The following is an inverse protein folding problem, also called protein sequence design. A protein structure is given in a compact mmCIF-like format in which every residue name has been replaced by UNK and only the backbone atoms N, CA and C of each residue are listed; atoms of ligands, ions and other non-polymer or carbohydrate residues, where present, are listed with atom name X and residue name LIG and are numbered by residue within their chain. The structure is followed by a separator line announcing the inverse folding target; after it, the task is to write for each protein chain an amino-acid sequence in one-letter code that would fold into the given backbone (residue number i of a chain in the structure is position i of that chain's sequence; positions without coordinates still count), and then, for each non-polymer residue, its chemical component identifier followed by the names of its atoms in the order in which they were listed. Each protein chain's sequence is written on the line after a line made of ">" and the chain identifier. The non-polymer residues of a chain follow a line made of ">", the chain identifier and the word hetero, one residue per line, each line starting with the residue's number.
data_IF_749954789932
#
_entry.id   IF_749954789932
#
_cell.length_a   1.000
_cell.length_b   1.000
_cell.length_c   1.000
_cell.angle_alpha   90.00
_cell.angle_beta   90.00
_cell.angle_gamma   90.00
#
_symmetry.space_group_name_H-M   'P 1'
#
loop_
_entity.id
_entity.type
_entity.pdbx_description
1 polymer ?
#
# COMPACT_ATOMS: atom_id res chain seq x y z
N UNK A 1 -33.70 1.31 19.68
CA UNK A 1 -32.82 0.39 18.82
C UNK A 1 -32.80 -1.19 18.78
N UNK A 2 -33.66 -1.31 17.76
CA UNK A 2 -33.32 -2.75 17.51
C UNK A 2 -32.34 -3.77 17.89
N UNK A 3 -32.67 -4.87 17.97
CA UNK A 3 -31.27 -5.71 18.25
C UNK A 3 -30.64 -6.06 17.20
N UNK A 4 -31.05 -6.20 15.92
CA UNK A 4 -30.64 -6.05 14.90
C UNK A 4 -29.15 -4.99 14.39
N UNK A 5 -29.66 -3.99 14.92
CA UNK A 5 -29.06 -2.26 14.88
C UNK A 5 -27.94 -2.61 15.23
N UNK A 6 -27.77 -3.27 16.51
CA UNK A 6 -26.80 -3.65 17.59
C UNK A 6 -25.72 -4.54 17.12
N UNK A 7 -26.03 -5.46 16.71
CA UNK A 7 -25.45 -6.74 16.04
C UNK A 7 -24.52 -5.78 14.71
N UNK A 8 -25.13 -5.63 13.82
CA UNK A 8 -24.45 -4.65 12.95
C UNK A 8 -22.99 -3.48 13.58
N UNK A 9 -23.75 -2.91 14.51
CA UNK A 9 -22.86 -1.84 14.84
C UNK A 9 -21.16 -2.86 15.23
N UNK A 10 -21.78 -3.99 16.43
CA UNK A 10 -20.41 -4.96 16.79
C UNK A 10 -19.47 -4.90 15.70
N UNK A 11 -20.44 -6.19 14.99
CA UNK A 11 -19.54 -6.49 13.76
C UNK A 11 -18.07 -5.14 12.76
N UNK A 12 -18.94 -3.68 12.52
CA UNK A 12 -18.06 -2.83 12.16
C UNK A 12 -16.86 -2.83 13.20
N UNK A 13 -17.07 -2.50 13.89
CA UNK A 13 -16.19 -2.04 15.34
C UNK A 13 -15.28 -2.95 15.63
N UNK A 14 -15.35 -4.27 15.53
CA UNK A 14 -14.77 -5.63 15.30
C UNK A 14 -14.33 -5.62 13.81
N UNK A 15 -14.34 -4.92 12.90
CA UNK A 15 -13.89 -5.05 11.42
C UNK A 15 -12.47 -4.14 11.31
N UNK A 16 -13.03 -3.02 12.32
CA UNK A 16 -12.24 -1.84 12.54
C UNK A 16 -11.06 -2.54 13.47
N UNK A 17 -11.10 -2.78 15.06
CA UNK A 17 -10.35 -3.52 15.26
C UNK A 17 -9.54 -4.38 14.39
N UNK A 18 -10.32 -5.15 14.05
CA UNK A 18 -9.21 -5.95 13.40
C UNK A 18 -8.49 -5.73 11.91
N UNK A 19 -8.39 -4.27 11.41
CA UNK A 19 -8.41 -3.97 10.38
C UNK A 19 -7.29 -3.47 10.75
N UNK A 20 -7.29 -2.30 11.73
CA UNK A 20 -5.72 -1.71 13.18
C UNK A 20 -5.12 -2.71 12.92
N UNK A 21 -4.90 -3.91 13.58
CA UNK A 21 -4.18 -4.87 14.27
C UNK A 21 -3.47 -5.59 13.13
N UNK A 22 -4.20 -6.12 11.93
CA UNK A 22 -3.95 -6.87 10.97
C UNK A 22 -3.10 -6.04 10.04
N UNK A 23 -3.03 -4.83 10.15
CA UNK A 23 -2.52 -3.90 9.06
C UNK A 23 -1.17 -3.31 9.25
N UNK A 24 -1.44 -3.06 11.35
CA UNK A 24 -0.16 -2.70 11.97
C UNK A 24 1.17 -3.94 12.12
N UNK A 25 0.60 -5.32 11.79
CA UNK A 25 1.12 -6.57 11.97
C UNK A 25 1.63 -6.53 10.70
N UNK A 26 1.27 -6.22 9.65
CA UNK A 26 2.02 -6.66 8.33
C UNK A 26 2.96 -5.40 8.05
N UNK A 27 2.42 -3.97 8.13
CA UNK A 27 3.51 -2.96 8.53
C UNK A 27 4.64 -3.13 9.00
N UNK A 28 4.05 -3.27 10.51
CA UNK A 28 5.73 -3.69 11.21
C UNK A 28 6.96 -5.05 10.67
N UNK A 29 6.23 -5.42 10.02
CA UNK A 29 6.37 -7.06 9.61
C UNK A 29 7.85 -6.53 8.54
N UNK A 30 7.67 -5.40 7.79
CA UNK A 30 8.04 -4.78 6.80
C UNK A 30 9.41 -3.54 7.05
N UNK A 31 8.62 -2.52 8.16
CA UNK A 31 9.15 -1.33 8.32
C UNK A 31 9.37 -1.35 9.64
N UNK A 32 10.71 -0.86 9.95
CA UNK A 32 11.97 -0.48 9.42
C UNK A 32 12.49 -2.28 9.46
N UNK A 33 12.30 -3.34 9.82
CA UNK A 33 12.93 -4.29 9.87
C UNK A 33 13.28 -4.89 8.51
N UNK A 34 12.92 -5.23 7.86
CA UNK A 34 12.82 -5.91 6.87
C UNK A 34 14.42 -6.01 5.91
N UNK A 35 15.01 -4.42 5.52
CA UNK A 35 16.51 -4.03 5.12
C UNK A 35 17.10 -5.04 5.74
N UNK A 36 17.68 -4.50 7.27
CA UNK A 36 18.56 -5.04 8.55
C UNK A 36 18.50 -6.70 8.17
N UNK A 37 16.85 -7.17 8.52
CA UNK A 37 17.01 -8.85 8.81
C UNK A 37 17.38 -9.15 7.04
N UNK A 38 17.08 -8.88 5.99
CA UNK A 38 17.57 -9.36 4.77
C UNK A 38 18.97 -9.02 4.88
N UNK A 39 19.87 -7.93 4.87
CA UNK A 39 21.44 -8.06 5.23
C UNK A 39 21.64 -8.97 6.05
N UNK A 40 20.97 -9.00 7.40
CA UNK A 40 22.04 -10.22 8.39
C UNK A 40 21.95 -11.17 7.62
N UNK A 41 20.82 -12.06 7.18
CA UNK A 41 20.87 -13.34 6.45
C UNK A 41 21.74 -13.41 5.02
N UNK A 42 22.45 -12.19 4.66
CA UNK A 42 23.59 -12.21 3.53
C UNK A 42 22.99 -12.28 2.30
N UNK A 43 21.75 -11.32 2.23
CA UNK A 43 21.04 -11.43 0.96
C UNK A 43 21.89 -10.52 0.00
N UNK A 44 22.02 -11.57 -0.91
CA UNK A 44 22.83 -10.75 -2.43
C UNK A 44 22.39 -8.96 -2.65
N UNK A 45 22.80 -8.35 -2.84
CA UNK A 45 22.35 -6.81 -3.03
C UNK A 45 21.36 -6.73 -3.88
N UNK A 46 21.31 -8.00 -5.21
CA UNK A 46 20.80 -8.27 -6.85
C UNK A 46 19.72 -8.46 -6.26
N UNK A 47 19.49 -9.50 -4.89
CA UNK A 47 18.19 -9.85 -4.45
C UNK A 47 17.59 -9.14 -3.59
N UNK A 48 17.77 -8.56 -2.88
CA UNK A 48 17.70 -7.16 -1.93
C UNK A 48 15.73 -6.72 -2.38
N UNK A 49 16.24 -6.56 -3.16
CA UNK A 49 14.55 -5.93 -4.53
C UNK A 49 13.65 -7.02 -4.42
N UNK A 50 13.89 -8.26 -4.57
CA UNK A 50 13.15 -9.49 -4.56
C UNK A 50 12.67 -9.58 -3.32
N UNK A 51 13.61 -9.86 -2.06
CA UNK A 51 12.42 -9.88 -0.85
C UNK A 51 11.54 -8.80 -0.60
N UNK A 52 11.76 -7.49 -0.76
CA UNK A 52 11.35 -6.64 -0.31
C UNK A 52 10.13 -6.90 -1.15
N UNK A 53 10.05 -7.16 -2.38
CA UNK A 53 8.77 -6.96 -3.32
C UNK A 53 7.77 -8.74 -3.40
N UNK A 54 8.59 -9.78 -2.41
CA UNK A 54 7.69 -10.83 -2.56
C UNK A 54 6.45 -10.71 -2.06
N UNK A 55 6.00 -9.81 -0.65
CA UNK A 55 4.90 -9.67 -0.34
C UNK A 55 3.94 -9.30 -1.55
N UNK A 56 4.15 -8.30 -2.34
CA UNK A 56 3.32 -7.74 -2.78
C UNK A 56 3.05 -8.40 -4.50
N UNK A 57 3.85 -9.56 -4.79
CA UNK A 57 3.23 -10.31 -5.60
C UNK A 57 2.05 -11.02 -5.73
N UNK A 58 1.91 -11.33 -4.02
CA UNK A 58 0.54 -11.93 -3.60
C UNK A 58 -1.24 -10.90 -4.49
N UNK A 59 -0.60 -9.55 -3.89
CA UNK A 59 -1.44 -8.55 -4.19
C UNK A 59 -1.87 -8.51 -5.77
N UNK A 60 -0.85 -9.03 -6.67
CA UNK A 60 -0.99 -8.79 -8.20
C UNK A 60 -1.96 -10.11 -8.43
N UNK A 61 -1.77 -10.98 -7.79
CA UNK A 61 -2.29 -12.77 -8.25
C UNK A 61 -3.89 -13.49 -7.43
N UNK A 62 -3.37 -12.66 -6.58
CA UNK A 62 -4.66 -12.90 -5.29
C UNK A 62 -5.87 -11.84 -5.24
N UNK A 63 -5.74 -10.59 -5.62
CA UNK A 63 -6.62 -9.34 -5.34
C UNK A 63 -8.14 -9.48 -5.55
N UNK A 64 -8.05 -9.71 -6.95
CA UNK A 64 -8.92 -10.05 -8.24
C UNK A 64 -9.62 -11.57 -7.70
N UNK A 65 -8.96 -12.49 -7.44
CA UNK A 65 -9.32 -13.27 -7.24
C UNK A 65 -10.50 -13.44 -5.58
N UNK A 66 -9.56 -13.21 -4.70
CA UNK A 66 -10.08 -13.02 -3.27
C UNK A 66 -11.69 -12.41 -3.43
N UNK A 67 -12.02 -11.56 -4.03
CA UNK A 67 -13.28 -10.56 -4.35
C UNK A 67 -14.08 -11.80 -4.97
N UNK A 68 -13.73 -12.35 -6.06
CA UNK A 68 -14.63 -13.54 -6.68
C UNK A 68 -14.96 -14.51 -5.62
N UNK A 69 -13.87 -15.11 -5.28
CA UNK A 69 -13.80 -15.86 -3.53
C UNK A 69 -15.03 -15.56 -2.82
N UNK A 70 -14.70 -14.76 -2.40
CA UNK A 70 -15.76 -14.16 -1.42
C UNK A 70 -17.17 -14.00 -1.67
N UNK A 71 -17.39 -13.61 -3.04
CA UNK A 71 -18.66 -13.63 -3.07
C UNK A 71 -19.12 -14.90 -3.25
N UNK A 72 -18.25 -16.05 -3.42
CA UNK A 72 -19.11 -17.21 -3.80
C UNK A 72 -18.69 -17.95 -2.34
N UNK A 73 -17.42 -17.87 -1.64
CA UNK A 73 -17.64 -18.70 -0.19
C UNK A 73 -18.26 -17.73 1.11
N UNK A 74 -18.39 -16.27 0.47
CA UNK A 74 -18.67 -15.43 1.77
C UNK A 74 -17.17 -15.34 2.08
N UNK A 75 -17.70 -13.62 2.63
CA UNK A 75 -17.31 -12.61 2.93
C UNK A 75 -15.97 -13.11 3.90
N UNK A 76 -17.32 -13.69 5.30
CA UNK A 76 -16.51 -13.91 6.27
C UNK A 76 -15.28 -14.99 6.52
N UNK A 77 -15.35 -15.92 5.47
CA UNK A 77 -14.13 -17.34 5.41
C UNK A 77 -13.36 -16.95 4.82
N UNK A 78 -13.56 -16.04 3.57
CA UNK A 78 -12.34 -15.45 3.60
C UNK A 78 -11.15 -14.34 4.56
N UNK A 79 -12.18 -13.83 5.17
CA UNK A 79 -11.76 -12.37 5.76
C UNK A 79 -11.13 -13.71 7.06
N UNK A 80 -11.90 -14.95 7.31
CA UNK A 80 -10.95 -15.78 8.50
C UNK A 80 -9.91 -16.42 8.04
N UNK A 81 -9.65 -16.97 6.73
CA UNK A 81 -8.58 -17.18 5.93
C UNK A 81 -7.34 -16.60 6.17
N UNK A 82 -7.86 -14.93 6.05
CA UNK A 82 -6.32 -14.14 6.28
C UNK A 82 -6.29 -13.45 7.24
N UNK A 83 -7.07 -14.01 8.50
CA UNK A 83 -7.11 -14.14 9.51
C UNK A 83 -5.37 -14.86 10.04
N UNK A 84 -5.76 -16.00 9.61
CA UNK A 84 -5.16 -17.45 9.64
C UNK A 84 -3.46 -16.85 9.51
N UNK A 85 -3.30 -16.10 8.37
CA UNK A 85 -2.04 -16.14 7.42
C UNK A 85 -1.54 -15.25 8.47
N UNK A 86 -2.16 -13.75 9.04
CA UNK A 86 -1.96 -12.76 9.68
C UNK A 86 -1.40 -13.40 11.43
N UNK A 87 -2.21 -14.27 11.76
CA UNK A 87 -1.33 -14.85 12.53
C UNK A 87 -0.32 -15.91 12.90
N UNK A 88 -0.07 -16.49 11.60
CA UNK A 88 0.70 -17.50 11.33
C UNK A 88 1.84 -16.96 10.99
N UNK A 89 1.94 -16.47 9.92
CA UNK A 89 3.24 -15.52 9.15
C UNK A 89 4.13 -14.91 10.46
N UNK A 90 3.74 -13.91 10.81
CA UNK A 90 4.78 -13.64 12.34
C UNK A 90 5.51 -14.67 12.69
N UNK A 91 5.15 -16.07 13.19
CA UNK A 91 5.88 -16.78 14.11
C UNK A 91 7.03 -17.49 12.61
N UNK A 92 6.50 -17.87 11.86
CA UNK A 92 7.55 -18.01 10.31
C UNK A 92 8.71 -17.57 10.32
N UNK A 93 8.69 -15.86 10.72
CA UNK A 93 9.86 -15.27 10.42
C UNK A 93 11.13 -15.80 11.54
N UNK A 94 10.51 -16.45 12.85
CA UNK A 94 11.57 -17.09 13.88
C UNK A 94 12.49 -18.05 13.36
N UNK A 95 11.39 -18.92 12.48
CA UNK A 95 12.58 -19.98 11.78
C UNK A 95 13.38 -19.31 10.49
N UNK A 96 13.61 -18.75 10.18
CA UNK A 96 13.99 -18.04 8.72
C UNK A 96 15.40 -17.77 9.16
N UNK A 97 16.51 -18.43 8.54
CA UNK A 97 17.50 -19.04 8.09
C UNK A 97 18.55 -18.24 7.33
N UNK A 98 17.66 -18.21 5.97
CA UNK A 98 17.95 -17.77 4.79
C UNK A 98 17.16 -16.79 3.87
N UNK A 99 17.69 -15.83 3.05
CA UNK A 99 16.87 -15.00 2.45
C UNK A 99 15.93 -15.46 1.74
N UNK A 100 16.15 -16.63 0.83
CA UNK A 100 15.10 -17.72 0.33
C UNK A 100 13.79 -17.62 1.48
N UNK A 101 13.93 -18.38 2.22
CA UNK A 101 13.19 -18.46 2.91
C UNK A 101 11.92 -16.79 3.80
N UNK A 102 12.87 -15.92 3.88
CA UNK A 102 12.44 -14.82 4.13
C UNK A 102 11.63 -14.68 2.74
N UNK A 103 11.84 -14.41 1.45
CA UNK A 103 11.28 -14.17 0.36
C UNK A 103 9.56 -15.14 0.78
N UNK A 104 9.67 -16.44 0.66
CA UNK A 104 8.34 -17.06 0.84
C UNK A 104 7.77 -16.86 1.70
N UNK A 105 8.78 -16.61 2.97
CA UNK A 105 7.43 -15.96 4.60
C UNK A 105 6.80 -15.20 4.13
N UNK A 106 7.45 -14.07 3.18
CA UNK A 106 7.10 -12.70 2.82
C UNK A 106 5.60 -12.87 1.69
N UNK A 107 5.94 -14.02 0.84
CA UNK A 107 5.10 -13.93 -0.23
C UNK A 107 3.95 -14.96 0.51
N UNK A 108 4.12 -15.66 1.60
CA UNK A 108 3.06 -16.54 1.96
C UNK A 108 1.82 -14.97 2.70
N UNK A 109 2.69 -14.32 4.17
CA UNK A 109 2.22 -13.04 4.13
C UNK A 109 1.28 -12.35 3.83
N UNK A 110 2.08 -12.04 2.40
CA UNK A 110 1.41 -11.18 1.19
C UNK A 110 -0.25 -11.42 0.99
N UNK A 111 -0.35 -12.55 1.14
CA UNK A 111 -1.65 -13.20 1.09
C UNK A 111 -2.95 -12.48 2.09
N UNK A 112 -2.06 -12.29 3.46
CA UNK A 112 -2.76 -11.74 4.40
C UNK A 112 -3.64 -10.50 3.89
N UNK A 113 -2.79 -9.35 3.33
CA UNK A 113 -3.47 -8.22 3.06
C UNK A 113 -4.25 -7.98 1.96
N UNK A 114 -3.74 -9.01 0.68
CA UNK A 114 -4.35 -9.03 -0.47
C UNK A 114 -5.75 -9.52 -0.27
N UNK A 115 -6.30 -10.81 0.78
CA UNK A 115 -7.49 -10.77 1.12
C UNK A 115 -8.15 -9.63 1.69
N UNK A 116 -7.81 -9.51 2.57
CA UNK A 116 -8.29 -8.71 3.81
C UNK A 116 -9.14 -7.46 3.37
N UNK A 117 -8.02 -6.30 2.83
CA UNK A 117 -8.56 -5.14 2.53
C UNK A 117 -9.34 -5.12 1.46
N UNK A 118 -9.54 -5.49 0.24
CA UNK A 118 -10.62 -6.14 -0.43
C UNK A 118 -11.98 -6.34 -0.22
N UNK A 119 -11.74 -7.52 0.99
CA UNK A 119 -12.96 -8.30 1.21
C UNK A 119 -13.33 -7.25 2.25
N UNK A 120 -12.95 -7.30 2.91
CA UNK A 120 -13.34 -6.38 4.73
C UNK A 120 -14.31 -4.89 3.60
N UNK A 121 -13.75 -4.16 2.83
CA UNK A 121 -14.25 -3.21 2.59
C UNK A 121 -15.67 -3.51 1.78
N UNK A 122 -15.55 -4.88 0.83
CA UNK A 122 -16.99 -5.29 0.66
C UNK A 122 -18.09 -5.81 1.50
N UNK A 123 -17.29 -6.18 2.57
CA UNK A 123 -18.19 -6.07 3.79
C UNK A 123 -18.69 -5.23 4.95
N UNK A 124 -17.73 -4.06 4.78
CA UNK A 124 -18.40 -3.07 5.13
C UNK A 124 -19.95 -2.13 4.23
N UNK A 125 -19.57 -2.45 2.76
CA UNK A 125 -20.44 -1.98 1.63
C UNK A 125 -22.22 -2.77 1.87
N UNK A 126 -21.61 -4.18 2.40
CA UNK A 126 -22.95 -4.76 2.30
C UNK A 126 -23.72 -4.30 3.88
N UNK A 127 -22.74 -4.31 4.75
CA UNK A 127 -23.30 -3.50 6.10
C UNK A 127 -23.89 -2.48 6.68
N UNK A 128 -23.52 -1.49 5.57
CA UNK A 128 -24.02 -0.30 5.70
C UNK A 128 -24.71 0.51 4.27
N UNK A 129 -25.40 -0.35 3.05
CA UNK A 129 -26.10 -0.28 1.89
C UNK A 129 -26.33 1.81 1.91
N UNK A 130 -26.75 2.60 3.20
CA UNK A 130 -27.28 3.56 2.96
C UNK A 130 -26.13 4.87 3.05
N UNK A 131 -25.03 4.35 4.01
CA UNK A 131 -24.32 5.11 4.56
C UNK A 131 -22.62 4.60 3.69
N UNK A 132 -22.30 3.55 2.99
CA UNK A 132 -21.47 2.90 2.63
C UNK A 132 -19.97 3.57 2.32
N UNK A 133 -20.18 5.03 1.72
CA UNK A 133 -18.98 5.61 1.72
C UNK A 133 -18.45 6.49 3.38
N UNK A 134 -19.09 6.65 3.70
CA UNK A 134 -18.77 6.95 5.36
C UNK A 134 -18.02 6.29 5.73
N UNK A 135 -18.53 4.89 5.68
CA UNK A 135 -18.67 3.52 6.70
C UNK A 135 -16.94 2.81 6.04
N UNK A 136 -16.99 3.14 4.86
CA UNK A 136 -15.57 2.34 4.35
C UNK A 136 -14.51 3.28 4.22
N UNK A 137 -14.70 4.49 4.84
CA UNK A 137 -13.85 5.62 5.10
C UNK A 137 -13.28 5.23 6.64
N UNK A 138 -13.99 5.12 7.77
CA UNK A 138 -13.64 4.94 8.44
C UNK A 138 -12.40 3.68 9.30
N UNK A 139 -13.52 2.39 8.15
CA UNK A 139 -12.81 1.62 8.19
C UNK A 139 -10.87 1.41 7.57
N UNK A 140 -11.32 2.07 6.60
CA UNK A 140 -9.88 2.91 5.97
C UNK A 140 -8.71 3.52 6.88
N UNK A 141 -9.72 4.10 7.97
CA UNK A 141 -9.13 5.23 8.50
C UNK A 141 -8.23 4.50 9.87
N UNK A 142 -9.01 3.14 10.45
CA UNK A 142 -8.69 2.07 11.33
C UNK A 142 -7.38 1.33 10.99
N UNK A 143 -7.32 1.38 9.65
CA UNK A 143 -5.79 0.38 8.80
C UNK A 143 -5.33 1.04 8.82
N UNK A 144 -5.08 2.35 8.58
CA UNK A 144 -4.36 3.88 7.79
C UNK A 144 -3.54 4.05 9.31
N UNK A 145 -4.24 4.20 10.40
CA UNK A 145 -3.81 4.18 11.93
C UNK A 145 -2.95 3.28 12.00
N UNK A 146 -2.90 2.15 11.90
CA UNK A 146 -2.40 0.68 12.18
C UNK A 146 -1.17 0.63 11.36
N UNK A 147 -1.07 1.43 9.94
CA UNK A 147 0.19 1.23 9.03
C UNK A 147 1.21 2.38 9.81
N UNK A 148 0.45 3.79 9.84
CA UNK A 148 1.05 4.79 10.83
C UNK A 148 2.51 4.57 11.92
N UNK A 149 1.41 3.83 12.72
CA UNK A 149 1.96 3.49 13.85
C UNK A 149 3.22 2.62 13.89
N UNK A 150 3.19 1.62 11.95
CA UNK A 150 3.90 0.43 12.54
C UNK A 150 5.49 0.96 12.56
N UNK A 151 5.80 1.94 11.54
CA UNK A 151 7.48 2.02 11.41
C UNK A 151 8.08 2.44 13.19
N UNK A 152 7.44 3.58 13.77
CA UNK A 152 7.52 4.12 14.89
C UNK A 152 7.71 3.19 16.24
N UNK A 153 6.52 2.28 16.25
CA UNK A 153 6.78 0.53 16.67
C UNK A 153 7.75 0.27 16.76
N UNK A 154 8.02 -0.51 15.43
CA UNK A 154 8.89 -1.61 14.76
C UNK A 154 10.62 -0.97 15.06
N UNK A 155 11.08 0.64 15.12
CA UNK A 155 11.86 1.28 14.73
C UNK A 155 12.54 1.34 16.53
N UNK A 156 11.60 1.83 17.66
CA UNK A 156 11.50 1.18 19.25
C UNK A 156 12.04 0.39 19.57
N UNK A 157 10.67 -1.11 18.90
CA UNK A 157 11.20 -2.31 19.53
C UNK A 157 12.58 -2.73 19.30
N UNK A 158 13.18 -2.16 18.01
CA UNK A 158 14.57 -2.38 17.65
C UNK A 158 15.55 -2.07 18.53
N UNK A 159 15.36 -0.61 18.58
CA UNK A 159 16.19 0.42 19.47
C UNK A 159 16.20 -0.16 20.47
N UNK A 160 15.67 -0.49 21.14
CA UNK A 160 15.62 -1.23 22.77
C UNK A 160 16.13 -2.20 23.13
N UNK A 161 15.92 -3.56 21.62
CA UNK A 161 16.32 -4.46 21.98
C UNK A 161 17.84 -5.12 21.03
N UNK A 162 18.40 -3.59 20.81
CA UNK A 162 19.55 -3.66 19.91
C UNK A 162 19.70 -4.73 18.52
N UNK A 163 18.71 -4.26 17.99
CA UNK A 163 18.06 -4.96 16.59
C UNK A 163 17.93 -6.54 17.00
N UNK A 164 16.84 -6.98 18.09
CA UNK A 164 16.41 -7.79 18.09
C UNK A 164 15.20 -8.58 17.27
N UNK A 165 15.61 -8.82 16.05
CA UNK A 165 14.50 -9.70 15.16
C UNK A 165 13.43 -10.34 15.65
N UNK A 166 14.30 -11.24 16.72
CA UNK A 166 12.97 -12.69 17.24
C UNK A 166 12.27 -11.55 17.75
N UNK A 167 12.56 -10.78 19.12
CA UNK A 167 11.37 -9.86 19.18
C UNK A 167 10.92 -8.99 19.04
N UNK A 168 10.86 -7.89 17.54
CA UNK A 168 10.21 -7.73 16.94
C UNK A 168 9.13 -8.33 15.69
N UNK A 169 9.48 -9.69 15.36
CA UNK A 169 8.60 -10.62 15.16
C UNK A 169 7.85 -11.00 15.93
N UNK A 170 7.97 -11.45 17.12
CA UNK A 170 7.09 -12.06 18.32
C UNK A 170 6.05 -10.52 18.86
N UNK A 171 6.73 -9.63 18.33
CA UNK A 171 5.48 -8.40 18.51
C UNK A 171 4.45 -8.51 17.62
N UNK A 172 5.12 -8.41 16.53
CA UNK A 172 4.56 -8.41 14.90
C UNK A 172 3.39 -9.85 15.08
N UNK A 173 3.79 -10.92 15.74
CA UNK A 173 2.69 -12.20 16.17
C UNK A 173 1.86 -11.20 17.09
N UNK A 174 2.30 -10.69 18.10
CA UNK A 174 1.03 -10.80 19.28
C UNK A 174 0.32 -9.44 18.64
N UNK A 175 0.35 -8.69 17.42
CA UNK A 175 -0.77 -8.20 16.63
C UNK A 175 -1.47 -9.05 16.03
N UNK A 176 -0.71 -9.68 14.75
CA UNK A 176 -1.42 -10.50 13.95
C UNK A 176 -2.71 -11.80 15.00
N UNK A 177 -1.86 -11.92 15.83
CA UNK A 177 -3.03 -13.10 16.86
C UNK A 177 -3.92 -12.27 17.37
N UNK A 178 -3.56 -10.84 17.92
CA UNK A 178 -4.77 -10.57 18.44
C UNK A 178 -5.98 -9.95 17.18
N UNK A 179 -5.64 -9.37 16.20
CA UNK A 179 -6.05 -9.53 14.56
C UNK A 179 -7.12 -10.63 14.38
N UNK A 180 -6.30 -11.97 14.65
CA UNK A 180 -7.11 -12.93 14.30
C UNK A 180 -8.19 -13.61 15.84
N UNK A 181 -7.76 -13.27 16.78
CA UNK A 181 -8.51 -13.96 18.12
C UNK A 181 -9.75 -12.56 17.68
N UNK A 182 -9.83 -11.37 17.91
CA UNK A 182 -11.02 -10.52 17.89
C UNK A 182 -11.70 -10.52 16.31
N UNK A 183 -11.20 -11.14 15.08
CA UNK A 183 -11.65 -11.64 13.83
C UNK A 183 -12.51 -12.92 14.38
N UNK A 184 -12.48 -13.73 14.82
CA UNK A 184 -13.24 -14.64 15.64
C UNK A 184 -14.82 -14.43 15.81
N UNK A 185 -14.97 -13.36 16.59
CA UNK A 185 -15.75 -12.71 16.96
C UNK A 185 -16.85 -12.30 15.69
N UNK A 186 -16.58 -12.20 14.38
CA UNK A 186 -17.08 -12.04 13.51
C UNK A 186 -17.50 -13.26 12.86
N UNK A 187 -17.19 -14.38 13.43
CA UNK A 187 -17.16 -16.07 12.87
C UNK A 187 -18.83 -16.07 13.70
N UNK A 188 -19.17 -15.51 14.68
CA UNK A 188 -20.24 -16.26 15.77
C UNK A 188 -21.27 -15.74 15.55
N UNK A 189 -21.27 -14.46 15.23
CA UNK A 189 -22.61 -14.25 14.48
C UNK A 189 -23.28 -14.62 13.74
N UNK A 190 -24.24 -15.24 14.20
CA UNK A 190 -25.34 -15.84 12.42
C UNK A 190 -25.96 -14.49 11.79
N UNK A 191 -25.30 -13.91 10.89
CA UNK A 191 -26.00 -12.89 10.18
C UNK A 191 -27.04 -13.34 9.68
N UNK A 192 -28.24 -12.99 9.31
CA UNK A 192 -29.40 -13.22 8.44
C UNK A 192 -29.17 -12.32 7.58
N UNK A 193 -27.88 -12.34 6.63
CA UNK A 193 -27.83 -11.47 5.77
C UNK A 193 -28.31 -12.43 4.47
N UNK A 194 -29.63 -12.41 4.39
CA UNK A 194 -29.81 -13.03 3.31
C UNK A 194 -28.90 -12.80 1.87
N UNK A 195 -29.06 -13.63 1.54
CA UNK A 195 -28.19 -13.76 -0.13
C UNK A 195 -28.95 -12.90 -0.80
N UNK A 196 -28.81 -12.00 -1.13
CA UNK A 196 -29.00 -10.97 -1.89
C UNK A 196 -27.99 -10.78 -3.11
N UNK A 197 -27.66 -11.78 -3.56
CA UNK A 197 -27.55 -12.05 -5.22
C UNK A 197 -27.39 -10.74 -5.83
N UNK A 198 -26.11 -10.01 -5.32
CA UNK A 198 -25.71 -8.80 -6.30
C UNK A 198 -25.49 -9.78 -7.52
N UNK A 199 -25.77 -9.88 -8.53
CA UNK A 199 -25.59 -10.43 -9.89
C UNK A 199 -24.30 -9.74 -10.09
N UNK A 200 -23.39 -10.36 -10.70
CA UNK A 200 -22.06 -10.05 -11.41
C UNK A 200 -22.18 -8.86 -12.08
N UNK A 201 -22.16 -7.26 -11.58
CA UNK A 201 -22.36 -6.04 -12.51
C UNK A 201 -21.43 -6.08 -13.55
N UNK A 202 -21.53 -6.54 -14.34
CA UNK A 202 -20.41 -6.97 -15.53
C UNK A 202 -20.60 -8.02 -16.70
N UNK A 203 -21.43 -8.37 -16.62
CA UNK A 203 -21.76 -9.45 -17.97
C UNK A 203 -21.78 -9.41 -19.51
N UNK A 204 -21.46 -8.19 -19.15
CA UNK A 204 -21.35 -7.56 -21.54
C UNK A 204 -20.09 -7.58 -21.62
N UNK A 205 -18.65 -7.35 -21.17
CA UNK A 205 -17.43 -7.90 -21.53
C UNK A 205 -17.01 -8.64 -20.80
N UNK A 206 -15.92 -9.51 -21.49
CA UNK A 206 -14.99 -9.93 -20.72
C UNK A 206 -14.13 -9.20 -20.11
N UNK A 207 -13.59 -9.36 -18.83
CA UNK A 207 -12.57 -8.60 -18.05
C UNK A 207 -10.90 -8.00 -19.11
N UNK A 208 -10.96 -9.17 -19.73
CA UNK A 208 -9.88 -8.63 -20.68
C UNK A 208 -10.24 -7.21 -21.89
N UNK A 209 -11.28 -7.40 -22.43
CA UNK A 209 -12.11 -6.68 -22.85
C UNK A 209 -12.11 -5.33 -22.31
N UNK A 210 -12.31 -5.42 -21.39
CA UNK A 210 -12.66 -4.45 -20.35
C UNK A 210 -11.19 -3.35 -20.55
N UNK A 211 -10.11 -4.45 -19.99
CA UNK A 211 -8.69 -3.57 -19.82
C UNK A 211 -8.11 -3.21 -20.96
N UNK A 212 -8.53 -3.59 -22.16
CA UNK A 212 -7.90 -3.62 -23.49
C UNK A 212 -8.78 -1.86 -23.73
N UNK A 213 -9.86 -2.03 -23.61
CA UNK A 213 -10.93 -0.34 -24.07
C UNK A 213 -9.95 0.42 -23.04
N UNK A 214 -9.65 0.28 -21.53
CA UNK A 214 -9.18 1.43 -20.58
C UNK A 214 -7.99 1.77 -21.23
N UNK A 215 -7.01 0.63 -21.40
CA UNK A 215 -5.70 0.75 -21.78
C UNK A 215 -5.70 1.60 -23.28
N UNK A 216 -6.60 1.32 -24.49
CA UNK A 216 -6.86 1.62 -25.21
C UNK A 216 -6.86 3.22 -25.49
N UNK A 217 -7.06 3.68 -24.00
CA UNK A 217 -7.50 5.33 -23.73
C UNK A 217 -5.84 5.88 -23.54
N UNK A 218 -5.55 6.48 -24.52
CA UNK A 218 -4.07 7.13 -24.34
C UNK A 218 -3.78 7.56 -22.83
N UNK A 219 -5.07 8.81 -22.93
CA UNK A 219 -4.82 9.52 -21.99
C UNK A 219 -5.17 8.99 -20.26
N UNK A 220 -5.88 8.12 -19.95
CA UNK A 220 -5.84 7.11 -19.04
C UNK A 220 -4.68 6.26 -18.66
N UNK A 221 -4.00 5.67 -19.86
CA UNK A 221 -2.67 4.24 -20.41
C UNK A 221 -1.78 5.72 -19.63
N UNK A 222 -1.16 6.91 -19.70
CA UNK A 222 -0.58 8.08 -19.27
C UNK A 222 -0.91 8.50 -17.78
N UNK A 223 -1.96 8.45 -17.44
CA UNK A 223 -1.86 8.66 -15.61
C UNK A 223 -2.19 7.59 -15.06
N UNK A 224 -2.25 6.57 -15.53
CA UNK A 224 -1.93 4.69 -14.65
C UNK A 224 -0.17 5.19 -14.81
N UNK A 225 0.38 5.36 -15.84
CA UNK A 225 1.71 5.34 -15.94
C UNK A 225 2.77 6.44 -15.24
N UNK A 226 1.85 7.54 -14.34
CA UNK A 226 2.66 8.59 -13.63
C UNK A 226 2.11 7.35 -12.17
N UNK A 227 1.05 6.84 -12.02
CA UNK A 227 0.66 6.53 -10.73
C UNK A 227 1.17 5.51 -10.59
N UNK A 228 1.65 4.43 -11.43
CA UNK A 228 2.88 3.22 -11.53
C UNK A 228 4.17 3.49 -10.88
N UNK A 229 4.43 5.00 -11.49
CA UNK A 229 5.85 5.34 -11.29
C UNK A 229 5.64 6.22 -9.88
N UNK A 230 4.88 6.54 -9.64
CA UNK A 230 4.90 6.96 -8.04
C UNK A 230 4.66 5.69 -6.98
N UNK A 231 3.98 4.91 -7.30
CA UNK A 231 3.99 3.42 -6.39
C UNK A 231 5.42 2.45 -6.60
N UNK A 232 5.89 2.96 -8.09
CA UNK A 232 7.37 2.48 -7.89
C UNK A 232 8.65 2.87 -6.74
N UNK A 233 8.65 4.48 -7.20
CA UNK A 233 9.29 5.27 -6.12
C UNK A 233 8.70 4.95 -4.69
N UNK A 234 7.95 4.84 -4.05
CA UNK A 234 7.23 4.73 -2.91
C UNK A 234 7.53 3.16 -2.50
N UNK A 235 7.42 2.10 -3.67
CA UNK A 235 7.80 0.80 -2.89
C UNK A 235 9.57 0.42 -2.71
N UNK A 236 10.16 1.17 -3.81
CA UNK A 236 11.36 1.22 -3.76
C UNK A 236 12.42 1.85 -2.04
N UNK A 237 12.05 3.06 -2.32
CA UNK A 237 11.62 4.20 -0.52
C UNK A 237 11.66 3.14 0.03
N UNK A 238 10.21 2.81 0.72
CA UNK A 238 9.91 2.45 1.71
C UNK A 238 11.11 0.91 1.87
N UNK A 239 11.92 0.60 1.53
CA UNK A 239 12.77 -0.59 1.91
C UNK A 239 14.29 -0.02 1.67
N UNK A 240 14.61 1.32 0.46
CA UNK A 240 15.99 0.98 0.24
C UNK A 240 16.23 2.51 1.19
N UNK A 241 15.45 3.43 1.71
CA UNK A 241 15.47 4.55 2.63
C UNK A 241 15.90 3.94 3.57
N UNK A 242 15.73 2.81 4.18
CA UNK A 242 16.00 1.74 5.82
C UNK A 242 17.43 1.38 5.29
N UNK A 243 17.91 1.03 4.57
CA UNK A 243 19.16 1.04 4.08
C UNK A 243 20.13 1.59 4.06
N UNK A 244 19.98 2.90 2.90
CA UNK A 244 20.35 4.27 3.24
C UNK A 244 20.63 5.03 5.11
N UNK A 245 19.23 4.73 5.33
CA UNK A 245 19.71 5.26 6.97
C UNK A 245 20.70 4.58 7.89
N UNK A 246 20.75 3.38 7.60
CA UNK A 246 21.58 2.53 8.26
C UNK A 246 22.74 2.57 7.91
N UNK A 247 23.49 2.35 6.79
CA UNK A 247 24.34 2.09 6.07
C UNK A 247 25.53 3.17 5.76
N UNK A 248 24.59 4.18 5.55
CA UNK A 248 25.58 5.42 4.99
C UNK A 248 25.36 6.61 6.24
N UNK A 249 23.99 6.98 6.42
CA UNK A 249 24.05 7.87 7.76
C UNK A 249 23.97 7.18 8.84
N UNK A 250 24.22 6.30 9.12
CA UNK A 250 24.53 5.54 10.53
C UNK A 250 23.35 5.67 11.41
N UNK A 251 21.94 5.61 11.09
CA UNK A 251 21.71 6.30 12.30
C UNK A 251 20.60 4.51 12.93
N UNK A 252 20.26 5.15 14.00
CA UNK A 252 19.82 3.80 15.26
C UNK A 252 18.56 3.84 14.30
N UNK A 253 18.12 2.68 15.14
CA UNK A 253 16.86 1.63 14.48
C UNK A 253 15.34 2.58 14.78
N UNK A 254 15.47 3.38 16.06
CA UNK A 254 14.11 4.73 16.66
C UNK A 254 14.51 5.63 15.06
N UNK A 255 15.79 6.08 15.15
CA UNK A 255 15.43 7.48 13.97
C UNK A 255 14.84 6.86 12.84
N UNK A 256 15.57 5.70 12.20
CA UNK A 256 14.99 5.49 10.88
C UNK A 256 13.74 4.86 10.77
N UNK A 257 13.02 4.41 12.38
CA UNK A 257 11.50 4.40 12.43
C UNK A 257 10.84 5.91 12.05
N UNK A 258 11.63 7.01 13.16
CA UNK A 258 10.70 7.77 12.64
C UNK A 258 10.42 8.90 11.63
N UNK A 259 12.14 8.52 10.43
CA UNK A 259 12.02 9.27 9.02
C UNK A 259 10.92 8.95 8.69
N UNK A 260 10.93 7.10 8.80
CA UNK A 260 10.12 6.37 7.37
C UNK A 260 8.41 6.48 8.20
N UNK A 261 8.51 6.56 9.51
CA UNK A 261 6.85 6.82 10.10
C UNK A 261 6.70 8.31 9.45
N UNK A 262 7.58 9.29 9.62
CA UNK A 262 7.02 10.49 9.17
C UNK A 262 6.25 10.52 7.93
N UNK A 263 7.28 10.01 6.76
CA UNK A 263 6.30 9.81 5.24
C UNK A 263 5.37 8.93 5.00
N UNK A 264 5.09 8.20 6.55
CA UNK A 264 3.92 7.51 5.83
C UNK A 264 3.00 7.79 6.76
N UNK A 265 3.09 9.05 7.82
CA UNK A 265 2.15 9.61 8.48
C UNK A 265 1.43 10.82 8.14
N UNK A 266 2.34 11.40 7.30
CA UNK A 266 2.19 12.58 6.08
C UNK A 266 0.99 12.16 5.37
N UNK A 267 1.14 10.96 4.99
CA UNK A 267 0.32 11.01 3.08
C UNK A 267 -0.87 10.47 3.56
N UNK A 268 -1.36 10.18 4.75
CA UNK A 268 -2.99 9.93 5.03
C UNK A 268 -3.49 11.26 5.67
N UNK A 269 -2.99 11.99 6.16
CA UNK A 269 -2.73 13.06 6.91
C UNK A 269 -3.69 13.96 5.67
N UNK A 270 -2.76 14.22 4.93
CA UNK A 270 -3.00 15.43 3.65
C UNK A 270 -3.67 14.73 2.33
N UNK A 271 -3.93 13.40 2.26
CA UNK A 271 -4.76 12.70 0.93
C UNK A 271 -6.20 13.54 0.84
N UNK A 272 -7.09 13.81 1.68
CA UNK A 272 -7.84 14.42 1.72
C UNK A 272 -7.90 15.76 1.88
N UNK A 273 -7.27 16.74 2.20
CA UNK A 273 -6.88 18.01 1.58
C UNK A 273 -6.18 18.21 -0.12
N UNK A 274 -5.44 17.19 -0.24
CA UNK A 274 -4.74 17.31 -1.58
C UNK A 274 -5.87 17.21 -2.56
N UNK A 275 -6.77 16.46 -2.35
CA UNK A 275 -8.61 15.93 -2.78
C UNK A 275 -9.00 17.18 -3.17
N UNK A 276 -9.03 17.86 -2.37
CA UNK A 276 -9.98 18.99 -2.36
C UNK A 276 -8.99 20.00 -3.43
N UNK A 277 -7.82 20.50 -3.12
CA UNK A 277 -7.14 20.98 -3.75
C UNK A 277 -6.91 21.09 -5.48
N UNK A 278 -7.35 19.42 -5.72
CA UNK A 278 -7.30 19.09 -6.92
C UNK A 278 -8.66 19.70 -7.74
N UNK A 279 -9.83 19.21 -6.91
CA UNK A 279 -11.10 19.59 -7.18
C UNK A 279 -11.27 21.27 -7.75
N UNK A 280 -10.42 21.78 -6.62
CA UNK A 280 -10.54 23.42 -6.48
C UNK A 280 -9.54 23.65 -8.07
N UNK A 281 -8.07 23.40 -8.38
CA UNK A 281 -7.43 23.72 -9.22
C UNK A 281 -7.17 22.74 -10.54
N UNK A 282 -8.16 21.68 -10.14
CA UNK A 282 -8.19 21.04 -11.36
C UNK A 282 -6.78 19.76 -11.06
N UNK A 283 -6.66 18.71 -12.27
CA UNK A 283 -6.09 17.34 -11.81
C UNK A 283 -4.97 17.37 -12.33
N UNK A 284 -4.67 18.59 -13.31
CA UNK A 284 -3.14 18.71 -13.64
C UNK A 284 -1.81 18.89 -12.58
N UNK A 285 -2.74 20.20 -12.25
CA UNK A 285 -1.54 21.00 -11.17
C UNK A 285 -0.94 19.66 -9.92
N UNK A 286 -1.87 19.36 -8.96
CA UNK A 286 -1.44 18.75 -7.94
C UNK A 286 -0.40 17.20 -8.82
N UNK A 287 -0.73 16.78 -9.63
CA UNK A 287 -0.09 15.84 -9.95
C UNK A 287 1.19 16.30 -10.85
N UNK A 288 1.41 17.08 -11.47
CA UNK A 288 2.82 17.96 -11.75
C UNK A 288 3.05 18.44 -10.71
N UNK A 289 2.75 19.06 -9.88
CA UNK A 289 3.58 20.05 -8.56
C UNK A 289 4.30 18.85 -7.74
N UNK A 290 3.12 17.41 -7.30
CA UNK A 290 3.28 16.72 -6.67
C UNK A 290 4.52 15.95 -7.01
N UNK A 291 4.53 15.43 -8.53
CA UNK A 291 5.74 14.44 -9.03
C UNK A 291 7.19 15.43 -9.12
N UNK A 292 7.43 16.48 -9.16
CA UNK A 292 8.17 17.45 -9.05
C UNK A 292 8.73 17.59 -7.96
N UNK A 293 7.82 17.77 -6.87
CA UNK A 293 8.08 17.80 -4.73
C UNK A 293 8.65 16.33 -4.48
N UNK A 294 8.21 15.52 -5.24
CA UNK A 294 8.29 13.70 -4.93
C UNK A 294 10.30 13.62 -5.31
N UNK A 295 10.12 14.19 -7.01
CA UNK A 295 11.33 13.74 -7.73
C UNK A 295 12.65 14.41 -6.89
N UNK A 296 12.22 15.87 -6.40
CA UNK A 296 13.60 16.74 -5.79
C UNK A 296 13.63 15.76 -4.34
N UNK A 297 12.49 15.81 -4.02
CA UNK A 297 12.99 14.98 -2.18
C UNK A 297 13.82 13.50 -2.67
N UNK A 298 13.42 12.62 -3.26
CA UNK A 298 14.62 11.43 -3.64
C UNK A 298 15.70 11.85 -4.06
N UNK A 299 15.77 13.23 -5.03
CA UNK A 299 17.06 13.08 -5.29
C UNK A 299 18.02 14.16 -4.17
N UNK A 300 17.51 14.26 -3.28
CA UNK A 300 18.16 15.30 -2.51
C UNK A 300 18.51 14.33 -1.40
N UNK A 301 17.72 12.88 -1.01
CA UNK A 301 17.94 11.70 0.03
C UNK A 301 19.91 11.67 -0.28
N UNK A 302 20.67 11.22 -1.46
CA UNK A 302 21.78 10.45 -1.05
C UNK A 302 23.05 11.87 -1.07
N UNK A 303 22.62 13.07 -0.77
CA UNK A 303 23.42 14.27 -0.64
C UNK A 303 23.28 14.74 0.74
N UNK A 304 22.66 14.07 1.51
CA UNK A 304 22.60 14.54 3.24
C UNK A 304 22.67 13.37 4.19
N UNK A 305 23.40 13.52 5.17
CA UNK A 305 23.07 12.17 6.35
C UNK A 305 22.79 12.75 7.27
N UNK A 306 21.80 14.07 7.46
CA UNK A 306 21.37 15.14 8.66
C UNK A 306 20.52 14.97 8.98
N UNK A 307 20.32 14.18 10.15
CA UNK A 307 18.72 14.15 10.51
C UNK A 307 17.47 14.59 10.14
N UNK A 308 17.99 16.04 10.64
CA UNK A 308 16.51 17.15 10.57
C UNK A 308 16.44 17.21 8.97
N UNK A 309 17.78 16.70 8.29
CA UNK A 309 17.16 17.31 6.78
C UNK A 309 16.19 15.87 6.18
N UNK A 310 16.95 14.86 6.15
CA UNK A 310 16.16 13.52 6.24
C UNK A 310 14.57 13.08 6.50
N UNK A 311 14.60 13.97 7.92
CA UNK A 311 13.44 13.78 8.27
C UNK A 311 12.36 15.11 7.30
N UNK A 312 12.70 16.15 7.06
CA UNK A 312 12.17 16.95 5.99
C UNK A 312 11.98 16.60 4.64
N UNK A 313 13.01 16.12 4.14
CA UNK A 313 13.00 15.57 3.13
C UNK A 313 11.99 14.33 2.58
N UNK A 314 11.61 13.39 3.86
CA UNK A 314 10.83 12.23 4.03
C UNK A 314 9.65 12.93 3.81
N UNK A 315 9.26 13.98 4.58
CA UNK A 315 8.01 14.85 4.53
C UNK A 315 7.59 14.91 3.56
N UNK A 316 8.28 15.46 2.54
CA UNK A 316 8.32 15.99 1.18
C UNK A 316 8.05 15.45 0.38
N UNK A 317 8.60 13.91 0.33
CA UNK A 317 8.20 12.86 -0.38
C UNK A 317 7.12 11.93 -0.28
N UNK A 318 6.38 12.08 0.87
CA UNK A 318 4.99 11.93 1.32
C UNK A 318 4.11 13.14 1.20
N UNK A 319 4.29 14.44 1.36
CA UNK A 319 3.41 15.35 0.52
C UNK A 319 3.35 15.49 -0.88
N UNK A 320 4.54 15.30 -1.55
CA UNK A 320 4.41 15.23 -3.30
C UNK A 320 3.40 13.59 -4.07
N UNK A 321 3.87 12.50 -2.94
CA UNK A 321 2.78 11.54 -3.18
C UNK A 321 1.41 11.72 -2.66
N UNK A 322 1.45 12.36 -1.70
CA UNK A 322 -0.06 12.51 -1.46
C UNK A 322 -0.60 13.41 -2.29
N UNK A 323 0.00 14.51 -3.05
CA UNK A 323 -0.89 14.93 -4.14
C UNK A 323 -1.00 14.38 -5.47
N UNK A 324 -0.37 13.58 -5.85
CA UNK A 324 -0.05 12.83 -6.91
C UNK A 324 -1.31 11.82 -6.89
N UNK A 325 -1.52 10.89 -5.91
CA UNK A 325 -2.35 9.67 -5.51
C UNK A 325 -3.49 10.16 -5.00
N UNK A 326 -3.99 10.88 -4.85
CA UNK A 326 -5.12 11.95 -4.72
C UNK A 326 -5.79 12.64 -5.72
N UNK A 327 -4.89 12.63 -7.11
CA UNK A 327 -5.29 13.33 -8.20
C UNK A 327 -5.71 12.53 -9.25
N UNK A 328 -4.88 11.01 -9.21
CA UNK A 328 -4.62 10.03 -10.44
C UNK A 328 -5.72 9.57 -10.39
N UNK A 329 -6.59 8.65 -9.18
CA UNK A 329 -7.38 8.16 -9.43
C UNK A 329 -9.27 8.71 -9.93
N UNK A 330 -9.18 10.09 -9.22
CA UNK A 330 -10.11 11.32 -9.63
C UNK A 330 -10.25 11.17 -11.18
N UNK A 331 -9.15 11.44 -11.99
CA UNK A 331 -8.65 12.12 -13.19
C UNK A 331 -8.75 10.86 -14.36
N UNK A 332 -8.71 9.62 -13.56
CA UNK A 332 -8.99 8.49 -14.47
C UNK A 332 -10.61 8.09 -14.16
N UNK A 333 -11.34 8.55 -13.09
CA UNK A 333 -12.80 8.10 -13.36
C UNK A 333 -13.21 9.27 -13.85
N UNK A 334 -12.55 10.25 -14.28
CA UNK A 334 -13.07 11.54 -15.39
C UNK A 334 -12.86 11.11 -16.71
N UNK A 335 -11.81 10.09 -16.91
CA UNK A 335 -11.14 10.35 -18.30
C UNK A 335 -11.76 8.81 -18.64
N UNK A 336 -12.82 7.74 -18.09
CA UNK A 336 -13.13 6.44 -18.45
C UNK A 336 -14.45 6.72 -18.94
N UNK A 337 -15.28 5.82 -19.64
CA UNK A 337 -16.78 5.96 -19.56
C UNK A 337 -17.15 5.30 -18.46
N UNK A 338 -18.75 6.20 -18.22
CA UNK A 338 -19.53 5.43 -16.66
C UNK A 338 -19.61 4.50 -16.83
N UNK A 339 -20.08 3.44 -17.92
CA UNK A 339 -20.06 2.16 -17.95
C UNK A 339 -18.69 1.31 -17.28
N UNK A 340 -17.74 1.92 -17.65
CA UNK A 340 -15.67 1.53 -17.54
C UNK A 340 -15.45 1.65 -16.07
N UNK A 341 -15.95 2.92 -15.48
CA UNK A 341 -15.14 3.13 -14.21
C UNK A 341 -14.83 2.34 -13.56
N UNK A 342 -15.81 1.48 -12.64
CA UNK A 342 -14.91 0.11 -12.37
C UNK A 342 -13.80 -0.86 -12.53
N UNK A 343 -13.69 -1.27 -13.92
CA UNK A 343 -12.62 -1.51 -14.50
C UNK A 343 -11.90 -0.80 -14.33
N UNK A 344 -11.99 0.83 -14.63
CA UNK A 344 -10.80 1.57 -14.72
C UNK A 344 -10.03 1.68 -13.53
N UNK A 345 -11.09 1.67 -12.49
CA UNK A 345 -10.15 2.06 -11.05
C UNK A 345 -9.23 0.01 -10.75
N UNK A 346 -10.07 -0.90 -11.42
CA UNK A 346 -9.36 -2.14 -11.43
C UNK A 346 -7.99 -1.92 -12.03
N UNK A 347 -7.85 -1.61 -13.35
CA UNK A 347 -6.53 -1.25 -13.72
C UNK A 347 -5.48 -0.14 -13.40
N UNK A 348 -6.29 0.22 -13.07
CA UNK A 348 -5.31 1.45 -12.02
C UNK A 348 -4.56 0.78 -11.12
N UNK A 349 -5.34 0.40 -9.85
CA UNK A 349 -5.01 -0.83 -8.77
C UNK A 349 -3.91 -1.94 -8.93
N UNK A 350 -4.39 -2.31 -10.32
CA UNK A 350 -3.18 -3.54 -10.65
C UNK A 350 -1.85 -2.86 -11.43
N UNK A 351 -2.31 -1.80 -12.04
CA UNK A 351 -0.47 -1.08 -12.56
C UNK A 351 0.34 -0.39 -11.25
N UNK A 352 -0.56 0.24 -10.80
CA UNK A 352 -0.13 0.74 -9.03
C UNK A 352 1.06 -0.48 -8.17
N UNK A 353 0.38 -1.66 -8.37
CA UNK A 353 0.90 -3.10 -7.73
C UNK A 353 2.04 -3.68 -8.48
N UNK A 354 2.01 -3.34 -9.71
CA UNK A 354 3.24 -3.25 -10.50
C UNK A 354 4.12 -2.66 -10.82
N UNK A 355 3.96 -1.47 -10.38
CA UNK A 355 4.84 -0.06 -9.67
C UNK A 355 5.40 -0.59 -8.39
N UNK A 356 4.61 -0.90 -7.76
CA UNK A 356 5.43 -1.43 -6.17
C UNK A 356 6.50 -2.49 -6.26
N UNK A 357 5.81 -3.57 -6.92
CA UNK A 357 6.71 -4.60 -7.22
C UNK A 357 8.03 -4.52 -7.54
N UNK A 358 7.66 -3.91 -8.93
CA UNK A 358 9.30 -3.31 -9.79
C UNK A 358 9.85 -2.95 -9.13
N UNK A 359 9.64 -1.59 -8.26
CA UNK A 359 10.49 -0.61 -7.60
C UNK A 359 11.72 -1.07 -7.15
N UNK A 360 11.32 -1.97 -5.79
CA UNK A 360 12.48 -2.87 -5.07
C UNK A 360 13.28 -3.40 -6.02
N UNK A 361 12.75 -4.29 -6.94
CA UNK A 361 13.65 -5.02 -7.84
C UNK A 361 14.70 -4.55 -8.62
N UNK A 362 14.01 -3.10 -9.59
CA UNK A 362 15.13 -2.66 -10.47
C UNK A 362 15.87 -1.66 -9.40
N UNK A 363 15.78 -1.30 -8.38
CA UNK A 363 16.43 -0.41 -7.53
C UNK A 363 17.53 -1.35 -7.05
N UNK A 364 17.15 -2.48 -6.31
CA UNK A 364 18.05 -3.59 -5.87
C UNK A 364 18.94 -3.76 -7.04
N UNK A 365 18.70 -3.62 -8.58
CA UNK A 365 19.52 -4.38 -9.69
C UNK A 365 20.30 -3.02 -9.33
N UNK A 366 19.69 -1.65 -9.96
CA UNK A 366 20.90 -0.85 -9.71
C UNK A 366 21.75 -0.70 -8.40
N UNK A 367 21.84 -0.95 -7.12
CA UNK A 367 22.53 -1.11 -6.28
C UNK A 367 23.53 -2.53 -6.52
N UNK A 368 23.09 -3.24 -6.85
CA UNK A 368 23.97 -4.55 -7.10
C UNK A 368 25.04 -3.98 -8.51
N UNK A 369 24.63 -3.69 -9.30
CA UNK A 369 25.40 -3.33 -10.56
C UNK A 369 26.59 -1.99 -10.10
N UNK A 370 26.67 -1.54 -8.63
CA UNK A 370 27.67 -1.03 -8.32
C UNK A 370 27.47 0.56 -8.38
N UNK A 371 26.26 1.02 -8.81
CA UNK A 371 25.69 2.41 -8.73
C UNK A 371 25.26 3.35 -7.35
N UNK A 372 25.37 2.31 -5.88
CA UNK A 372 25.10 2.53 -4.91
C UNK A 372 23.86 3.16 -4.68
N UNK A 373 23.35 4.32 -3.44
CA UNK A 373 22.31 4.37 -3.20
C UNK A 373 22.15 5.43 -3.92
N UNK A 374 23.26 6.38 -4.52
CA UNK A 374 23.03 7.56 -5.25
C UNK A 374 22.55 7.22 -6.95
N UNK A 375 22.81 5.61 -7.13
CA UNK A 375 22.79 5.64 -8.73
C UNK A 375 20.89 5.20 -8.60
N UNK A 376 20.61 4.88 -7.38
CA UNK A 376 19.62 4.17 -6.99
C UNK A 376 18.19 5.18 -6.61
N UNK A 377 18.54 6.35 -6.02
CA UNK A 377 17.58 7.66 -6.16
C UNK A 377 17.35 8.24 -6.83
N UNK A 378 18.78 8.29 -7.83
CA UNK A 378 18.66 9.32 -9.10
C UNK A 378 17.62 8.85 -10.26
N UNK A 379 17.63 7.49 -10.33
CA UNK A 379 16.69 6.60 -11.14
C UNK A 379 15.45 6.62 -10.59
N UNK A 380 15.11 6.63 -9.54
CA UNK A 380 13.75 6.54 -8.35
C UNK A 380 13.12 8.38 -9.61
N UNK A 381 13.93 9.51 -9.31
CA UNK A 381 13.82 11.09 -9.55
C UNK A 381 13.28 10.71 -10.61
N UNK A 382 15.00 10.27 -11.86
CA UNK A 382 14.38 10.28 -13.31
C UNK A 382 13.24 9.87 -13.67
N UNK A 383 12.87 8.42 -12.85
CA UNK A 383 11.46 8.13 -13.53
C UNK A 383 10.28 9.02 -13.23
N UNK A 384 10.17 9.53 -11.80
CA UNK A 384 9.18 10.37 -11.49
C UNK A 384 9.02 11.62 -12.31
N UNK A 385 10.09 12.12 -12.91
CA UNK A 385 10.74 13.28 -14.28
C UNK A 385 10.38 12.88 -14.90
N UNK A 386 10.89 11.75 -15.89
CA UNK A 386 10.09 11.35 -17.11
C UNK A 386 8.87 11.29 -17.39
N UNK A 387 7.80 10.71 -16.35
CA UNK A 387 6.72 9.72 -16.27
C UNK A 387 5.67 11.48 -15.93
N UNK A 388 6.37 12.61 -15.67
CA UNK A 388 5.53 13.71 -15.23
C UNK A 388 6.02 14.66 -16.78
N UNK A 389 7.16 14.33 -17.24
CA UNK A 389 7.58 14.97 -18.73
C UNK A 389 6.06 14.34 -19.55
N UNK A 390 5.81 13.21 -19.51
CA UNK A 390 5.16 11.99 -20.40
C UNK A 390 4.04 12.79 -20.43
N UNK A 391 3.30 12.95 -18.94
CA UNK A 391 1.37 13.53 -19.44
C UNK A 391 1.72 14.86 -18.99
N UNK A 392 2.95 15.80 -19.11
CA UNK A 392 2.93 16.97 -19.63
C UNK A 392 2.33 17.07 -21.19
N UNK A 393 3.11 16.30 -21.73
CA UNK A 393 3.53 16.28 -23.45
C UNK A 393 1.82 15.79 -23.70
N UNK A 394 1.37 15.21 -23.16
CA UNK A 394 0.34 13.59 -23.48
C UNK A 394 -0.57 14.88 -23.62
N UNK A 395 -0.79 15.91 -22.96
CA UNK A 395 -1.90 16.74 -22.81
C UNK A 395 -3.12 15.81 -21.75
N UNK A 396 -2.96 14.96 -21.20
CA UNK A 396 -3.63 14.06 -20.26
C UNK A 396 -4.49 14.60 -19.18
N UNK A 397 -3.79 15.87 -18.98
CA UNK A 397 -4.68 16.55 -18.10
C UNK A 397 -5.08 18.00 -18.26
N UNK A 398 -5.40 17.69 -19.72
CA UNK A 398 -6.29 19.05 -20.29
C UNK A 398 -7.91 19.31 -19.56
N UNK A 399 -7.87 20.62 -19.79
CA UNK A 399 -9.13 20.53 -19.01
C UNK A 399 -10.44 20.05 -20.12
N UNK A 400 -10.98 18.87 -19.17
CA UNK A 400 -12.41 18.08 -19.87
C UNK A 400 -13.42 19.50 -19.16
N UNK A 401 -13.39 20.53 -20.49
CA UNK A 401 -14.68 21.80 -20.49
C UNK A 401 -16.23 20.72 -19.63
N UNK A 402 -16.49 20.76 -18.62
CA UNK A 402 -17.69 20.33 -18.23
C UNK A 402 -19.01 20.63 -19.52
N UNK A 403 -19.15 20.05 -20.11
CA UNK A 403 -20.08 20.41 -21.11
C UNK A 403 -21.98 20.42 -19.94
N UNK A 404 -22.47 21.22 -20.15
CA UNK A 404 -23.38 21.32 -19.14
C UNK A 404 -24.34 20.39 -18.93
#
# INVERSE_FOLDING_TARGET
>A
MTSSGRVVRLLFWTLCIVGFFAILSSTMSKNPVLNPFARALGTPDSLMGFVASASTIPGILASLPAASLSDRFGRRKVLFASGIVFASAPFLYLLVNSWWQLALVRFYHGFATAMFVPVGNAFVAELFPSNRAERMSIFSSATVVGRTIAPFLGGYILFVTNNGFHELYLAVGIAGVAAFVTGLLLMKEKSQTTEAGLSPTGAGRGLLEGWAAVAGNRKTLVVSLVEAAQYYAFGATEFFLVGYLREVAHFDSLLQGVVLGSQLAIIPLLKPVMGRLSDKTGRTIPIVAGSLVGAFALGMIPFTIRFPLLLLISVLYGIGFSMVTASTPALVSELTDRSLVGTGMGFLGTIMDLGQTLGPIITGMILAAGFGYVGSFTALTVTLLVTCGIFIVSGAGGIVTKHG
#
